data_IF_786573259306
#
_entry.id   IF_786573259306
#
_cell.length_a   1.000
_cell.length_b   1.000
_cell.length_c   1.000
_cell.angle_alpha   90.00
_cell.angle_beta   90.00
_cell.angle_gamma   90.00
#
_symmetry.space_group_name_H-M   'P 1'
#
loop_
_entity.id
_entity.type
_entity.pdbx_description
1 polymer ?
#
# COMPACT_ATOMS: atom_id res chain seq x y z
N UNK A 1 61.70 -17.84 10.53
CA UNK A 1 61.00 -17.36 9.12
C UNK A 1 60.73 -18.53 8.67
N UNK A 2 59.33 -18.52 7.73
CA UNK A 2 58.78 -17.28 7.84
C UNK A 2 57.08 -18.37 8.23
N UNK A 3 56.37 -17.18 8.39
CA UNK A 3 55.21 -17.50 8.34
C UNK A 3 54.22 -17.76 7.01
N UNK A 4 53.24 -18.21 6.49
CA UNK A 4 52.26 -17.93 5.90
C UNK A 4 50.83 -18.36 6.48
N UNK A 5 50.05 -17.12 6.75
CA UNK A 5 48.93 -17.26 6.96
C UNK A 5 48.30 -17.37 5.75
N UNK A 6 46.89 -18.60 5.30
CA UNK A 6 46.30 -18.55 4.21
C UNK A 6 45.26 -18.05 5.18
N UNK A 7 44.47 -16.71 4.48
CA UNK A 7 43.04 -16.22 4.54
C UNK A 7 42.66 -16.85 3.84
N UNK A 8 41.37 -17.57 4.20
CA UNK A 8 40.27 -18.02 2.64
C UNK A 8 39.37 -17.34 3.58
N UNK A 9 39.18 -16.16 2.72
CA UNK A 9 37.39 -15.58 1.60
C UNK A 9 36.97 -16.18 1.71
N UNK A 10 35.97 -17.15 2.44
CA UNK A 10 35.30 -17.52 2.15
C UNK A 10 33.98 -16.49 1.74
N UNK A 11 33.84 -16.23 0.78
CA UNK A 11 32.23 -15.66 0.35
C UNK A 11 31.13 -16.87 0.64
N UNK A 12 30.67 -16.49 1.61
CA UNK A 12 29.20 -17.02 1.48
C UNK A 12 28.25 -16.25 0.65
N UNK A 13 28.29 -17.15 -0.76
CA UNK A 13 27.28 -16.62 -2.02
C UNK A 13 25.91 -16.36 -0.76
N UNK A 14 25.11 -15.49 -0.15
CA UNK A 14 24.42 -14.90 0.13
C UNK A 14 22.62 -15.60 -0.44
N UNK A 15 22.45 -16.72 -0.08
CA UNK A 15 21.14 -17.28 -0.82
C UNK A 15 19.81 -16.07 -0.85
N UNK A 16 19.84 -15.23 -1.54
CA UNK A 16 18.44 -14.42 -1.57
C UNK A 16 17.36 -15.46 -1.75
N UNK A 17 16.21 -15.47 -1.75
CA UNK A 17 15.08 -16.22 -2.10
C UNK A 17 15.14 -16.16 -3.98
N UNK A 18 15.33 -16.77 -4.43
CA UNK A 18 15.23 -16.80 -6.35
C UNK A 18 14.24 -16.86 -6.54
N UNK A 19 13.71 -15.51 -7.32
CA UNK A 19 12.36 -15.43 -8.69
C UNK A 19 11.56 -16.17 -8.73
N UNK A 20 12.68 -17.93 -9.20
CA UNK A 20 11.77 -19.20 -9.64
C UNK A 20 11.48 -19.80 -8.92
N UNK A 21 11.97 -19.60 -7.78
CA UNK A 21 11.11 -20.43 -6.02
C UNK A 21 9.99 -19.45 -5.92
N UNK A 22 9.85 -17.78 -5.77
CA UNK A 22 8.68 -17.07 -5.48
C UNK A 22 7.84 -17.32 -6.18
N UNK A 23 7.83 -17.48 -7.69
CA UNK A 23 7.00 -17.78 -8.88
C UNK A 23 6.21 -19.49 -8.58
N UNK A 24 7.43 -20.56 -8.05
CA UNK A 24 6.75 -21.63 -7.77
C UNK A 24 5.98 -21.90 -6.92
N UNK A 25 6.65 -20.96 -5.51
CA UNK A 25 5.73 -21.43 -4.39
C UNK A 25 4.39 -20.58 -4.76
N UNK A 26 4.22 -19.17 -4.89
CA UNK A 26 2.36 -18.73 -5.00
C UNK A 26 2.47 -19.69 -6.18
N UNK A 27 2.49 -19.99 -7.36
CA UNK A 27 1.47 -21.03 -7.78
C UNK A 27 1.60 -22.52 -7.27
N UNK A 28 2.04 -22.52 -6.34
CA UNK A 28 1.24 -23.91 -5.35
C UNK A 28 0.59 -23.56 -4.16
N UNK A 29 0.54 -22.04 -3.70
CA UNK A 29 -0.77 -21.92 -3.37
C UNK A 29 -1.62 -21.26 -3.60
N UNK A 30 -1.50 -20.92 -5.11
CA UNK A 30 -2.82 -20.63 -6.02
C UNK A 30 -3.65 -22.00 -6.11
N UNK A 31 -3.05 -22.78 -6.63
CA UNK A 31 -3.38 -24.31 -6.90
C UNK A 31 -3.98 -25.06 -5.41
N UNK A 32 -3.51 -24.62 -4.09
CA UNK A 32 -4.42 -24.87 -3.55
C UNK A 32 -5.36 -24.62 -3.25
N UNK A 33 -5.39 -22.93 -3.33
CA UNK A 33 -6.67 -22.48 -3.33
C UNK A 33 -7.99 -22.57 -4.14
N UNK A 34 -7.33 -23.08 -5.20
CA UNK A 34 -8.36 -24.08 -6.67
C UNK A 34 -8.75 -25.34 -5.53
N UNK A 35 -8.06 -26.18 -5.37
CA UNK A 35 -8.19 -27.30 -4.73
C UNK A 35 -9.33 -27.13 -3.72
N UNK A 36 -9.45 -26.13 -2.48
CA UNK A 36 -10.65 -25.64 -2.12
C UNK A 36 -11.95 -25.57 -2.50
N UNK A 37 -11.71 -24.24 -3.06
CA UNK A 37 -13.06 -23.73 -3.66
C UNK A 37 -13.25 -24.23 -4.83
N UNK A 38 -12.81 -25.13 -5.53
CA UNK A 38 -13.75 -25.88 -6.71
C UNK A 38 -15.17 -26.77 -6.31
N UNK A 39 -14.89 -27.70 -4.78
CA UNK A 39 -15.78 -28.44 -5.04
C UNK A 39 -16.99 -27.22 -4.12
N UNK A 40 -16.64 -26.83 -3.06
CA UNK A 40 -17.41 -25.90 -2.51
C UNK A 40 -18.00 -24.91 -3.60
N UNK A 41 -17.51 -24.15 -4.71
CA UNK A 41 -18.18 -23.38 -5.27
C UNK A 41 -19.12 -24.39 -6.05
N UNK A 42 -19.10 -25.76 -6.53
CA UNK A 42 -19.42 -26.47 -7.30
C UNK A 42 -20.84 -27.05 -6.64
N UNK A 43 -20.71 -26.96 -5.58
CA UNK A 43 -21.46 -27.36 -4.27
C UNK A 43 -23.19 -26.74 -4.65
N UNK A 44 -21.95 -25.07 -4.27
CA UNK A 44 -23.19 -23.79 -3.69
C UNK A 44 -23.71 -23.57 -5.10
N UNK A 45 -23.29 -23.67 -5.91
CA UNK A 45 -23.58 -23.35 -7.74
C UNK A 45 -24.78 -24.29 -7.94
N UNK A 46 -24.86 -25.59 -7.69
CA UNK A 46 -25.99 -26.72 -7.84
C UNK A 46 -26.84 -26.14 -6.57
N UNK A 47 -26.74 -25.63 -5.26
CA UNK A 47 -27.88 -25.76 -4.68
C UNK A 47 -28.39 -24.42 -4.91
N UNK A 48 -27.82 -23.46 -5.42
CA UNK A 48 -28.34 -22.11 -5.95
C UNK A 48 -29.11 -22.40 -6.93
N UNK A 49 -28.85 -22.65 -8.20
CA UNK A 49 -29.41 -23.36 -9.89
C UNK A 49 -29.64 -24.07 -10.35
N UNK A 50 -29.35 -25.67 -9.35
CA UNK A 50 -30.10 -26.37 -9.69
C UNK A 50 -28.93 -27.54 -10.97
N UNK A 51 -29.11 -28.91 -10.91
CA UNK A 51 -28.11 -29.85 -11.82
C UNK A 51 -27.50 -29.05 -13.02
N UNK A 52 -28.30 -28.38 -13.76
CA UNK A 52 -28.51 -28.17 -15.37
C UNK A 52 -27.79 -26.72 -15.29
N UNK A 53 -28.33 -25.82 -14.57
CA UNK A 53 -28.05 -24.24 -13.82
C UNK A 53 -26.64 -23.75 -14.06
N UNK A 54 -25.89 -24.76 -13.17
CA UNK A 54 -24.57 -23.99 -12.04
C UNK A 54 -23.88 -24.11 -13.74
N UNK A 55 -23.61 -25.42 -14.90
CA UNK A 55 -23.21 -25.07 -15.98
C UNK A 55 -23.03 -23.78 -16.52
N UNK A 56 -24.34 -22.89 -16.94
CA UNK A 56 -24.74 -21.80 -17.18
C UNK A 56 -24.14 -20.35 -16.44
N UNK A 57 -24.16 -20.66 -15.14
CA UNK A 57 -23.58 -19.21 -14.37
C UNK A 57 -21.69 -19.76 -14.60
N UNK A 58 -21.65 -20.67 -14.76
CA UNK A 58 -19.71 -21.05 -14.89
C UNK A 58 -19.56 -20.42 -16.14
N UNK A 59 -20.30 -20.65 -17.50
CA UNK A 59 -19.95 -19.99 -18.45
C UNK A 59 -20.20 -18.85 -18.34
N UNK A 60 -21.38 -17.97 -17.89
CA UNK A 60 -21.10 -16.29 -18.17
C UNK A 60 -19.84 -15.68 -17.19
N UNK A 61 -19.74 -16.79 -15.93
CA UNK A 61 -18.65 -16.12 -15.37
C UNK A 61 -17.18 -16.15 -16.29
N UNK A 62 -16.84 -17.14 -16.96
CA UNK A 62 -15.51 -16.99 -18.06
C UNK A 62 -16.06 -16.22 -19.27
N UNK A 63 -16.73 -15.60 -19.50
CA UNK A 63 -16.71 -14.44 -20.20
C UNK A 63 -16.36 -13.20 -19.88
N UNK A 64 -14.63 -13.10 -20.22
CA UNK A 64 -13.71 -11.78 -19.61
C UNK A 64 -14.49 -10.55 -19.62
N UNK A 65 -15.66 -10.04 -19.62
CA UNK A 65 -15.95 -8.70 -20.24
C UNK A 65 -17.02 -8.04 -19.32
N UNK A 66 -17.46 -8.75 -18.06
CA UNK A 66 -18.11 -7.63 -16.92
C UNK A 66 -17.77 -7.58 -15.41
N UNK A 67 -16.47 -8.16 -15.07
CA UNK A 67 -15.97 -7.59 -13.65
C UNK A 67 -15.35 -6.27 -13.49
N UNK A 68 -14.89 -5.86 -14.34
CA UNK A 68 -14.22 -4.61 -14.59
C UNK A 68 -15.28 -3.07 -13.78
N UNK A 69 -16.34 -3.20 -14.02
CA UNK A 69 -17.24 -1.70 -13.85
C UNK A 69 -18.68 -2.55 -14.37
N UNK A 70 -19.73 -2.09 -13.50
CA UNK A 70 -21.50 -1.90 -14.05
C UNK A 70 -21.53 -0.68 -15.03
N UNK A 71 -20.67 -1.07 -16.26
CA UNK A 71 -21.76 0.00 -17.44
C UNK A 71 -22.38 -0.52 -18.06
N UNK A 72 -23.80 -0.02 -17.66
CA UNK A 72 -25.16 -0.34 -18.16
C UNK A 72 -24.95 0.09 -19.21
N UNK A 73 -24.43 -0.72 -20.59
CA UNK A 73 -24.36 -0.84 -21.86
C UNK A 73 -23.00 -1.01 -22.94
N UNK A 74 -23.03 -2.59 -22.94
CA UNK A 74 -22.98 -3.29 -23.85
C UNK A 74 -24.09 -4.71 -24.14
N UNK A 75 -24.22 -4.84 -25.44
CA UNK A 75 -24.70 -6.33 -25.42
C UNK A 75 -23.52 -7.41 -25.54
N UNK A 76 -24.53 -8.29 -25.01
CA UNK A 76 -24.24 -9.90 -25.00
C UNK A 76 -23.34 -10.52 -26.54
N UNK A 77 -22.06 -10.39 -26.21
CA UNK A 77 -21.19 -11.59 -27.19
C UNK A 77 -21.63 -13.12 -26.80
N UNK A 78 -22.62 -13.68 -27.54
CA UNK A 78 -22.28 -14.95 -27.45
C UNK A 78 -21.09 -15.26 -28.70
N UNK A 79 -19.89 -15.41 -28.26
CA UNK A 79 -18.85 -16.35 -29.27
C UNK A 79 -18.06 -16.50 -27.85
N UNK A 80 -18.46 -17.97 -27.15
CA UNK A 80 -17.33 -18.92 -26.53
C UNK A 80 -18.40 -19.84 -26.12
N UNK A 81 -18.80 -20.46 -27.17
CA UNK A 81 -19.52 -21.91 -26.21
C UNK A 81 -18.57 -22.66 -26.43
N UNK A 82 -17.56 -23.06 -25.72
CA UNK A 82 -16.37 -23.90 -25.52
C UNK A 82 -16.66 -24.55 -24.10
N UNK A 83 -17.06 -26.57 -24.41
CA UNK A 83 -17.29 -27.09 -23.57
C UNK A 83 -16.32 -27.32 -22.12
N UNK A 84 -15.16 -26.57 -22.84
CA UNK A 84 -13.96 -26.22 -21.42
C UNK A 84 -14.18 -25.57 -20.74
N UNK A 85 -15.06 -24.84 -21.11
CA UNK A 85 -15.51 -23.41 -19.98
C UNK A 85 -16.08 -24.35 -18.56
N UNK A 86 -16.96 -25.04 -18.33
CA UNK A 86 -17.56 -26.06 -17.60
C UNK A 86 -15.89 -26.74 -16.76
N UNK A 87 -15.14 -26.57 -17.66
CA UNK A 87 -14.13 -27.85 -17.09
C UNK A 87 -12.71 -26.45 -15.95
N UNK A 88 -12.78 -25.57 -16.64
CA UNK A 88 -11.41 -24.59 -16.32
C UNK A 88 -11.82 -23.93 -15.01
N UNK A 89 -11.68 -24.58 -14.29
CA UNK A 89 -11.51 -24.31 -12.62
C UNK A 89 -10.40 -23.41 -12.13
N UNK A 90 -9.49 -22.94 -13.47
CA UNK A 90 -8.73 -22.07 -12.83
C UNK A 90 -8.81 -20.76 -11.81
N UNK A 91 -7.67 -20.42 -11.29
CA UNK A 91 -7.96 -19.55 -9.95
C UNK A 91 -8.82 -17.95 -10.42
N UNK A 92 -8.69 -17.82 -11.64
CA UNK A 92 -9.70 -16.69 -12.23
C UNK A 92 -10.60 -17.20 -12.41
N UNK A 93 -11.21 -18.06 -12.76
CA UNK A 93 -12.20 -18.32 -13.02
C UNK A 93 -13.57 -18.40 -11.87
N UNK A 94 -12.53 -19.13 -10.92
CA UNK A 94 -12.75 -19.30 -9.38
C UNK A 94 -13.29 -18.27 -8.95
N UNK A 95 -12.27 -17.53 -8.72
CA UNK A 95 -12.76 -15.73 -8.17
C UNK A 95 -13.56 -14.86 -8.83
N UNK A 96 -13.37 -15.11 -10.33
CA UNK A 96 -14.84 -14.58 -10.84
C UNK A 96 -16.77 -15.21 -11.32
N UNK A 97 -16.64 -15.89 -10.43
CA UNK A 97 -17.67 -16.78 -9.95
C UNK A 97 -17.96 -16.45 -9.05
N UNK A 98 -17.09 -16.34 -7.75
CA UNK A 98 -17.65 -15.61 -6.71
C UNK A 98 -17.70 -14.73 -6.30
N UNK A 99 -17.10 -13.15 -6.99
CA UNK A 99 -17.33 -11.98 -7.24
C UNK A 99 -18.99 -11.80 -8.43
N UNK A 100 -19.04 -12.48 -9.49
CA UNK A 100 -20.15 -12.02 -9.62
C UNK A 100 -21.59 -12.50 -9.23
N UNK A 101 -21.23 -14.07 -8.89
CA UNK A 101 -22.33 -14.45 -7.95
C UNK A 101 -22.40 -13.98 -6.00
N UNK A 102 -21.67 -13.33 -6.07
CA UNK A 102 -21.44 -12.84 -4.38
C UNK A 102 -22.72 -12.68 -4.10
N UNK A 103 -23.86 -11.83 -4.13
CA UNK A 103 -25.01 -11.90 -3.68
C UNK A 103 -25.85 -13.53 -3.85
N UNK A 104 -25.94 -14.16 -5.06
CA UNK A 104 -26.55 -15.05 -5.04
C UNK A 104 -25.90 -16.14 -4.32
N UNK A 105 -25.13 -16.60 -3.65
CA UNK A 105 -24.16 -17.45 -2.96
C UNK A 105 -24.31 -17.35 -1.65
N UNK A 106 -23.88 -15.58 -1.38
CA UNK A 106 -23.18 -15.75 0.20
C UNK A 106 -24.14 -14.79 1.06
N UNK A 107 -25.03 -13.70 0.11
CA UNK A 107 -26.16 -12.69 0.49
C UNK A 107 -27.73 -13.74 1.09
N UNK A 108 -27.89 -14.97 0.90
CA UNK A 108 -28.72 -15.61 1.40
C UNK A 108 -28.64 -16.29 2.54
N UNK A 109 -27.24 -17.36 2.37
CA UNK A 109 -26.45 -18.43 2.76
C UNK A 109 -25.41 -17.95 3.88
N UNK A 110 -25.53 -18.55 5.27
CA UNK A 110 -24.24 -18.36 6.30
C UNK A 110 -23.12 -18.87 5.85
N UNK A 111 -22.35 -18.72 4.69
CA UNK A 111 -21.36 -19.47 4.04
C UNK A 111 -20.13 -18.16 4.52
N UNK A 112 -20.10 -17.78 5.84
CA UNK A 112 -18.86 -17.54 6.61
C UNK A 112 -17.96 -16.06 5.57
N UNK A 113 -18.12 -15.94 4.39
CA UNK A 113 -17.94 -14.93 3.70
C UNK A 113 -18.46 -13.69 3.76
N UNK A 114 -17.62 -12.64 4.40
CA UNK A 114 -17.93 -11.24 4.79
C UNK A 114 -16.89 -10.25 3.56
N UNK A 115 -16.97 -8.86 4.08
CA UNK A 115 -16.30 -7.90 3.27
C UNK A 115 -15.20 -7.97 3.40
N UNK A 116 -14.55 -9.02 3.93
CA UNK A 116 -13.09 -8.82 4.35
C UNK A 116 -12.63 -9.62 3.25
N UNK A 117 -13.05 -11.01 3.21
CA UNK A 117 -12.76 -11.71 2.55
C UNK A 117 -12.92 -11.56 0.84
N UNK A 118 -13.84 -10.30 0.50
CA UNK A 118 -14.57 -9.78 -0.75
C UNK A 118 -12.58 -9.17 -0.90
N UNK A 119 -12.39 -8.43 -0.41
CA UNK A 119 -10.79 -7.60 -0.34
C UNK A 119 -9.53 -8.32 -0.89
N UNK A 120 -9.45 -9.87 0.20
CA UNK A 120 -8.67 -10.53 -0.37
C UNK A 120 -9.33 -11.53 -1.30
N UNK A 121 -9.91 -11.57 -2.14
CA UNK A 121 -10.24 -12.12 -3.34
C UNK A 121 -9.68 -11.26 -4.47
N UNK A 122 -9.61 -10.58 -4.38
CA UNK A 122 -9.55 -9.16 -5.36
C UNK A 122 -7.53 -9.07 -5.13
N UNK A 123 -7.20 -9.29 -3.86
CA UNK A 123 -5.57 -9.28 -3.70
C UNK A 123 -4.72 -10.68 -4.38
N UNK A 124 -5.82 -11.40 -4.22
CA UNK A 124 -5.38 -13.02 -5.05
C UNK A 124 -5.49 -13.21 -6.72
N UNK A 125 -6.75 -12.46 -7.31
CA UNK A 125 -6.72 -12.04 -8.21
C UNK A 125 -5.34 -11.27 -8.98
N UNK A 126 -5.03 -10.15 -8.27
CA UNK A 126 -3.28 -9.56 -8.51
C UNK A 126 -2.26 -10.23 -8.30
N UNK A 127 -2.01 -11.42 -7.73
CA UNK A 127 -1.28 -12.27 -7.37
C UNK A 127 -1.21 -13.03 -8.50
N UNK A 128 -2.56 -14.01 -9.23
CA UNK A 128 -2.46 -14.41 -10.05
C UNK A 128 -1.77 -13.86 -11.29
N UNK A 129 -2.69 -12.44 -11.62
CA UNK A 129 -2.53 -11.76 -12.99
C UNK A 129 -0.93 -11.35 -12.66
N UNK A 130 -0.27 -10.95 -11.95
CA UNK A 130 0.93 -11.08 -11.79
C UNK A 130 1.78 -12.36 -12.04
N UNK A 131 1.09 -13.60 -11.44
CA UNK A 131 2.37 -14.68 -11.60
C UNK A 131 1.67 -15.49 -13.29
N UNK A 132 0.43 -15.01 -13.65
CA UNK A 132 0.66 -15.08 -15.21
C UNK A 132 1.48 -14.63 -15.81
N UNK A 133 1.40 -13.44 -15.33
CA UNK A 133 2.65 -12.60 -16.27
C UNK A 133 4.16 -13.03 -16.25
N UNK A 134 4.70 -13.61 -15.07
CA UNK A 134 5.65 -13.90 -14.50
C UNK A 134 6.36 -12.79 -14.28
N UNK A 135 5.49 -11.70 -13.56
CA UNK A 135 6.01 -10.71 -13.37
C UNK A 135 6.86 -10.28 -11.90
N UNK A 136 8.02 -9.71 -11.16
CA UNK A 136 8.31 -9.71 -10.46
C UNK A 136 7.77 -9.88 -8.85
N UNK A 137 8.14 -10.63 -7.64
CA UNK A 137 7.46 -10.63 -6.54
C UNK A 137 8.38 -9.81 -6.00
N UNK A 138 7.95 -9.12 -5.04
CA UNK A 138 8.73 -8.57 -3.97
C UNK A 138 8.96 -10.06 -2.47
N UNK A 139 9.52 -9.50 -1.44
CA UNK A 139 9.36 -10.78 -0.76
C UNK A 139 8.04 -10.07 0.76
N UNK A 140 7.84 -9.29 0.79
CA UNK A 140 6.49 -8.61 1.17
C UNK A 140 5.69 -8.98 0.72
N UNK A 141 5.37 -8.26 -0.76
CA UNK A 141 4.27 -8.77 -2.00
C UNK A 141 3.73 -10.43 -1.51
N UNK A 142 5.11 -11.18 -1.34
CA UNK A 142 5.13 -12.42 -1.33
C UNK A 142 3.96 -13.27 -0.33
N UNK A 143 4.62 -12.66 1.02
CA UNK A 143 4.20 -13.08 2.01
C UNK A 143 2.52 -12.36 2.11
N UNK A 144 2.32 -11.38 1.86
CA UNK A 144 1.04 -10.54 2.03
C UNK A 144 -0.38 -11.49 1.20
N UNK A 145 0.69 -11.95 -0.09
CA UNK A 145 -0.22 -12.74 -1.22
C UNK A 145 -0.34 -14.34 -0.32
N UNK A 146 0.56 -14.75 0.11
CA UNK A 146 0.57 -16.04 0.76
C UNK A 146 -0.70 -16.06 2.20
N UNK A 147 -0.67 -14.78 2.94
CA UNK A 147 -1.46 -14.62 4.09
C UNK A 147 -2.73 -14.48 3.50
N UNK A 148 -3.09 -13.67 2.73
CA UNK A 148 -4.38 -13.34 2.08
C UNK A 148 -4.95 -14.47 1.62
N UNK A 149 -3.93 -15.68 0.59
CA UNK A 149 -4.71 -17.18 0.35
C UNK A 149 -4.94 -17.69 1.54
N UNK A 150 -3.71 -17.56 2.76
CA UNK A 150 -4.34 -18.23 4.11
C UNK A 150 -5.68 -18.31 4.52
N UNK A 151 -5.93 -17.14 4.55
CA UNK A 151 -6.94 -16.79 5.34
C UNK A 151 -8.51 -17.12 4.61
N UNK A 152 -8.23 -16.94 3.01
CA UNK A 152 -9.45 -17.34 2.50
C UNK A 152 -9.70 -18.82 2.79
N UNK A 153 -8.52 -19.94 2.71
CA UNK A 153 -8.88 -21.22 2.93
C UNK A 153 -9.11 -21.46 4.26
N UNK A 154 -8.91 -20.85 5.13
CA UNK A 154 -8.87 -20.72 7.02
C UNK A 154 -10.48 -20.67 7.20
N UNK A 155 -11.72 -20.52 6.08
CA UNK A 155 -12.96 -20.12 5.82
C UNK A 155 -13.59 -21.36 6.05
N UNK A 156 -12.74 -22.27 5.65
CA UNK A 156 -13.55 -23.80 5.24
C UNK A 156 -12.30 -24.58 6.72
N UNK A 157 -12.86 -24.54 7.82
CA UNK A 157 -11.97 -24.87 8.74
C UNK A 157 -11.65 -27.18 8.57
N UNK A 158 -12.32 -27.65 7.82
CA UNK A 158 -12.39 -28.95 7.50
C UNK A 158 -11.39 -29.10 6.75
N UNK A 159 -10.84 -28.08 6.02
CA UNK A 159 -9.60 -28.10 5.29
C UNK A 159 -8.19 -28.27 5.94
N UNK A 160 -8.53 -29.33 7.02
CA UNK A 160 -6.80 -29.04 7.83
C UNK A 160 -5.53 -29.14 7.28
N UNK A 161 -5.47 -30.25 6.64
CA UNK A 161 -4.46 -30.23 5.44
C UNK A 161 -4.11 -29.35 4.78
N UNK A 162 -5.04 -28.40 3.99
CA UNK A 162 -4.39 -27.50 3.36
C UNK A 162 -4.18 -26.32 4.06
N UNK A 163 -4.95 -26.42 5.17
CA UNK A 163 -4.01 -24.74 6.29
C UNK A 163 -2.95 -25.37 6.51
N UNK A 164 -2.82 -26.20 6.88
CA UNK A 164 -1.23 -26.84 7.41
C UNK A 164 -0.26 -26.59 6.05
N UNK A 165 -0.79 -26.76 5.07
CA UNK A 165 0.33 -26.98 4.10
C UNK A 165 0.17 -25.23 3.70
N UNK A 166 -0.58 -24.69 3.29
CA UNK A 166 -0.79 -23.29 3.52
C UNK A 166 0.34 -22.48 4.54
N UNK A 167 0.13 -22.59 6.15
CA UNK A 167 0.47 -22.17 6.81
C UNK A 167 2.48 -22.66 7.01
N UNK A 168 2.88 -23.62 6.64
CA UNK A 168 3.98 -23.74 6.13
C UNK A 168 5.01 -22.93 5.04
N UNK A 169 4.10 -23.03 3.97
CA UNK A 169 4.57 -21.95 2.91
C UNK A 169 4.31 -20.49 3.31
N UNK A 170 3.37 -20.08 4.15
CA UNK A 170 3.58 -18.72 5.08
C UNK A 170 4.95 -18.60 5.58
N UNK A 171 4.98 -19.66 6.57
CA UNK A 171 6.05 -19.42 7.91
C UNK A 171 7.54 -19.69 7.19
N UNK A 172 7.89 -20.37 6.11
CA UNK A 172 8.38 -20.20 5.16
C UNK A 172 9.06 -18.84 4.80
N UNK A 173 7.81 -18.02 4.29
CA UNK A 173 8.64 -16.50 3.64
C UNK A 173 8.84 -15.93 4.63
N UNK A 174 7.78 -15.70 5.24
CA UNK A 174 8.10 -15.21 7.21
C UNK A 174 9.61 -15.06 7.42
N UNK A 175 9.94 -16.07 7.52
CA UNK A 175 11.62 -16.66 8.08
C UNK A 175 12.46 -16.28 7.10
N UNK A 176 12.38 -15.72 5.61
CA UNK A 176 13.12 -15.40 4.60
C UNK A 176 13.27 -13.86 4.86
N UNK A 177 11.78 -13.48 4.81
CA UNK A 177 11.72 -12.04 5.03
C UNK A 177 12.09 -11.42 6.27
N UNK A 178 12.34 -12.12 7.35
CA UNK A 178 12.92 -11.90 8.84
C UNK A 178 14.40 -11.98 8.57
N UNK A 179 15.04 -12.74 7.48
CA UNK A 179 16.83 -13.02 7.38
C UNK A 179 17.12 -11.73 6.61
N UNK A 180 15.93 -11.25 5.85
CA UNK A 180 17.08 -9.89 4.90
C UNK A 180 16.58 -9.06 5.41
N UNK A 181 15.59 -8.87 6.82
CA UNK A 181 16.29 -7.44 7.53
C UNK A 181 17.01 -7.44 8.27
N UNK A 182 17.19 -8.61 9.11
CA UNK A 182 18.50 -8.77 9.13
C UNK A 182 20.03 -8.65 9.06
N UNK A 183 19.83 -9.04 7.54
CA UNK A 183 20.92 -8.76 6.77
C UNK A 183 20.92 -6.99 6.20
N UNK A 184 20.17 -6.57 5.92
CA UNK A 184 20.07 -5.32 5.67
C UNK A 184 20.43 -4.52 7.24
N UNK A 185 20.27 -4.53 8.15
CA UNK A 185 20.16 -4.22 9.08
C UNK A 185 21.84 -3.81 9.63
N UNK A 186 22.35 -5.17 9.64
CA UNK A 186 23.75 -5.82 9.67
C UNK A 186 24.75 -4.32 8.98
N UNK A 187 24.61 -4.80 7.69
CA UNK A 187 24.50 -4.19 6.56
C UNK A 187 25.03 -2.47 7.24
N UNK A 188 23.57 -1.59 7.39
CA UNK A 188 23.41 -0.31 7.94
C UNK A 188 24.27 -0.25 8.83
N UNK A 189 24.73 -1.48 10.29
CA UNK A 189 25.72 -1.05 10.94
C UNK A 189 26.88 -0.55 10.78
N UNK A 190 27.86 -2.06 9.86
CA UNK A 190 28.37 -1.65 9.08
C UNK A 190 28.87 -0.30 8.46
N UNK A 191 27.95 0.11 7.98
CA UNK A 191 28.29 1.41 7.20
C UNK A 191 28.49 2.43 7.96
N UNK A 192 27.61 2.23 9.08
CA UNK A 192 27.60 3.90 9.83
C UNK A 192 28.85 3.44 10.67
N UNK A 193 29.71 2.22 11.45
CA UNK A 193 30.79 2.12 11.57
C UNK A 193 31.80 2.81 10.77
N UNK A 194 31.74 2.36 9.68
CA UNK A 194 32.66 2.75 8.16
C UNK A 194 32.99 4.43 8.65
N UNK A 195 31.34 5.17 8.48
CA UNK A 195 31.74 6.32 8.68
C UNK A 195 32.22 6.87 9.93
N UNK A 196 31.65 6.21 10.94
CA UNK A 196 32.37 7.07 12.28
C UNK A 196 33.83 6.54 12.34
N UNK A 197 34.45 5.59 11.68
CA UNK A 197 36.44 5.55 11.63
C UNK A 197 36.91 6.73 10.76
N UNK A 198 35.99 6.78 9.94
CA UNK A 198 36.47 7.65 8.54
C UNK A 198 36.54 9.38 9.40
N UNK A 199 35.54 9.88 10.34
CA UNK A 199 35.73 10.88 10.77
C UNK A 199 36.36 11.11 12.06
N UNK A 200 36.51 9.67 12.74
CA UNK A 200 37.78 10.17 13.59
C UNK A 200 38.99 9.77 13.52
N UNK A 201 39.14 9.64 12.21
CA UNK A 201 41.10 9.35 11.50
C UNK A 201 41.68 10.71 11.76
N UNK A 202 42.63 10.81 12.34
CA UNK A 202 43.82 12.25 12.77
C UNK A 202 44.29 12.99 10.90
N UNK A 203 44.01 14.06 10.85
CA UNK A 203 44.55 14.30 9.22
C UNK A 203 46.08 13.91 9.55
N UNK A 204 46.03 13.40 8.10
CA UNK A 204 47.61 12.37 7.89
C UNK A 204 48.11 13.85 7.27
N UNK A 205 49.13 13.82 8.11
CA UNK A 205 50.69 14.68 7.92
C UNK A 205 51.11 14.51 6.49
N UNK A 206 50.59 15.21 5.66
CA UNK A 206 51.39 15.15 4.03
C UNK A 206 52.50 15.64 3.93
N UNK A 207 53.37 15.15 4.39
CA UNK A 207 54.98 15.66 4.39
C UNK A 207 55.17 15.46 3.17
N UNK A 208 55.21 16.42 2.14
CA UNK A 208 55.52 16.35 0.45
C UNK A 208 56.16 17.73 0.77
N UNK A 209 57.24 18.23 0.65
CA UNK A 209 57.95 19.21 -0.04
C UNK A 209 57.12 20.05 -1.07
N UNK A 210 57.66 21.56 -0.85
CA UNK A 210 57.21 22.91 -1.59
C UNK A 210 58.41 23.01 -1.74
N UNK A 211 58.52 23.53 -3.35
CA UNK A 211 59.06 25.02 -3.34
C UNK A 211 58.20 25.76 -4.01
N UNK A 212 58.50 26.75 -3.29
CA UNK A 212 57.38 28.17 -3.58
C UNK A 212 57.07 28.86 -4.90
N UNK A 213 56.00 29.60 -5.15
CA UNK A 213 56.34 30.90 -6.00
C UNK A 213 54.85 31.33 -4.95
N UNK A 214 54.86 32.47 -4.30
CA UNK A 214 54.98 33.84 -4.22
C UNK A 214 53.66 34.42 -4.73
N UNK A 215 53.17 34.69 -3.74
CA UNK A 215 51.60 35.98 -3.86
C UNK A 215 51.56 36.96 -3.16
N UNK A 216 52.06 37.91 -2.41
CA UNK A 216 51.97 39.51 -2.07
C UNK A 216 50.09 39.38 -0.70
N UNK A 217 50.96 39.63 0.45
CA UNK A 217 50.03 40.28 1.64
C UNK A 217 50.30 42.14 1.38
N UNK A 218 48.93 42.87 1.40
CA UNK A 218 48.72 43.97 2.35
C UNK A 218 47.15 43.95 2.76
N UNK A 219 47.12 43.45 3.88
CA UNK A 219 46.57 44.12 5.02
C UNK A 219 45.87 45.24 4.66
N UNK A 220 44.98 46.01 5.62
CA UNK A 220 44.91 46.38 6.78
C UNK A 220 43.40 46.62 7.06
N UNK A 221 42.81 46.02 8.59
CA UNK A 221 42.34 46.57 9.39
C UNK A 221 40.62 46.40 9.31
N UNK A 222 39.48 46.27 10.66
CA UNK A 222 39.55 46.45 12.11
C UNK A 222 38.93 46.25 13.21
N UNK A 223 38.93 44.63 14.19
CA UNK A 223 38.44 45.18 15.18
C UNK A 223 37.06 45.31 16.06
N UNK A 224 37.09 44.28 16.91
CA UNK A 224 36.43 44.15 17.79
C UNK A 224 34.82 43.78 18.53
N UNK A 225 34.82 42.47 19.02
CA UNK A 225 33.81 42.30 20.46
C UNK A 225 32.63 42.64 20.41
N UNK A 226 31.79 42.36 20.60
CA UNK A 226 30.81 41.98 22.18
C UNK A 226 29.48 41.39 21.76
N UNK A 227 29.40 40.25 22.49
CA UNK A 227 27.91 39.46 22.65
C UNK A 227 27.10 40.57 23.74
N UNK A 228 25.82 40.67 23.27
CA UNK A 228 25.11 40.12 25.00
C UNK A 228 23.67 39.05 24.52
N UNK A 229 23.68 38.36 25.29
CA UNK A 229 22.53 37.74 25.73
C UNK A 229 21.42 38.32 25.62
N UNK A 230 19.91 37.93 24.77
CA UNK A 230 18.74 38.37 25.48
C UNK A 230 17.89 37.14 24.81
N UNK A 231 16.78 36.28 25.89
CA UNK A 231 16.06 35.45 26.22
C UNK A 231 14.59 35.61 25.41
N UNK A 232 14.27 34.97 24.55
CA UNK A 232 12.73 34.49 24.60
C UNK A 232 11.54 35.55 24.11
N UNK A 233 10.39 34.78 23.40
CA UNK A 233 9.15 35.46 22.98
C UNK A 233 8.81 36.17 21.97
N UNK A 234 8.42 35.52 20.90
CA UNK A 234 6.94 35.57 20.21
C UNK A 234 6.75 36.67 19.08
N UNK A 235 6.68 36.13 17.77
CA UNK A 235 5.91 36.44 16.44
C UNK A 235 6.10 35.79 15.21
N UNK A 236 5.72 34.98 14.83
CA UNK A 236 4.40 35.26 13.73
C UNK A 236 4.75 35.51 12.41
N UNK A 237 4.32 34.43 11.23
CA UNK A 237 3.76 34.63 10.16
C UNK A 237 4.92 35.08 8.47
N UNK A 238 4.31 34.41 7.93
CA UNK A 238 4.62 34.28 6.14
C UNK A 238 5.95 34.27 5.62
N UNK A 239 6.18 33.27 5.58
CA UNK A 239 7.56 32.65 4.78
C UNK A 239 7.71 31.19 4.00
N UNK A 240 6.49 30.52 4.03
CA UNK A 240 5.92 29.28 3.83
C UNK A 240 5.12 29.02 2.49
N UNK A 241 5.27 30.10 1.62
CA UNK A 241 4.85 30.18 -0.13
C UNK A 241 5.98 30.37 -0.77
N UNK A 242 6.50 29.64 -1.17
CA UNK A 242 7.66 29.15 -2.32
C UNK A 242 8.16 27.91 -2.31
N UNK A 243 8.01 27.28 -3.45
CA UNK A 243 8.30 25.57 -3.77
C UNK A 243 8.23 24.55 -2.83
N UNK A 244 7.90 23.04 -3.75
CA UNK A 244 7.24 22.17 -3.43
C UNK A 244 8.37 21.38 -2.60
N UNK A 245 8.45 20.82 -1.24
CA UNK A 245 9.20 19.85 -1.13
C UNK A 245 8.28 18.50 -0.91
N UNK A 246 8.41 17.49 -1.25
CA UNK A 246 7.85 16.42 -0.27
C UNK A 246 8.09 16.51 1.17
N UNK A 247 6.67 16.54 2.07
CA UNK A 247 6.59 16.41 3.37
C UNK A 247 6.41 14.70 3.61
N UNK A 248 7.56 14.38 4.38
CA UNK A 248 6.93 12.94 5.49
C UNK A 248 6.18 13.11 6.08
N UNK A 249 4.89 12.06 5.84
CA UNK A 249 3.94 11.88 6.50
C UNK A 249 3.69 11.61 7.90
N UNK A 250 3.66 13.02 8.66
CA UNK A 250 3.41 12.76 10.04
C UNK A 250 1.58 12.21 10.31
N UNK A 251 1.63 11.31 10.61
CA UNK A 251 0.14 11.25 10.56
C UNK A 251 -0.57 11.38 11.78
N UNK A 252 -0.72 12.67 11.91
CA UNK A 252 -1.58 13.25 13.25
C UNK A 252 -2.85 12.61 12.93
N UNK A 253 -2.92 11.84 14.63
CA UNK A 253 -4.16 11.19 14.57
C UNK A 253 -5.46 11.72 14.80
N UNK A 254 -6.58 12.05 14.71
CA UNK A 254 -7.52 12.76 15.08
C UNK A 254 -8.58 12.06 15.76
N UNK A 255 -9.36 12.29 16.36
CA UNK A 255 -10.58 11.35 17.11
C UNK A 255 -11.63 11.08 16.02
N UNK A 256 -11.76 10.27 16.55
CA UNK A 256 -13.56 10.24 15.89
C UNK A 256 -14.17 10.91 15.20
N UNK A 257 -14.35 12.24 16.28
CA UNK A 257 -15.58 12.88 15.99
C UNK A 257 -15.20 14.16 15.10
N UNK A 258 -13.62 14.42 15.12
CA UNK A 258 -13.18 15.36 14.46
C UNK A 258 -12.75 14.57 12.96
N UNK A 259 -12.75 13.04 12.67
CA UNK A 259 -12.80 12.79 11.62
C UNK A 259 -14.25 12.82 10.98
N UNK A 260 -14.99 12.87 11.47
CA UNK A 260 -16.42 12.96 11.09
C UNK A 260 -16.94 14.72 11.03
N UNK A 261 -16.24 15.27 11.35
CA UNK A 261 -16.66 16.97 11.35
C UNK A 261 -15.83 17.11 9.67
N UNK A 262 -14.56 16.42 9.84
CA UNK A 262 -14.31 16.71 8.72
C UNK A 262 -14.74 16.78 7.15
N UNK A 263 -15.62 15.41 7.44
CA UNK A 263 -16.38 14.48 6.21
C UNK A 263 -17.32 15.40 6.22
N UNK A 264 -18.12 16.07 7.01
CA UNK A 264 -19.43 17.00 7.09
C UNK A 264 -19.28 18.71 6.57
N UNK A 265 -17.51 19.08 7.12
CA UNK A 265 -17.47 20.19 6.50
C UNK A 265 -17.20 20.12 4.79
N UNK A 266 -16.51 19.13 4.73
CA UNK A 266 -16.24 18.82 3.44
C UNK A 266 -17.68 18.54 2.27
N UNK A 267 -18.34 18.08 2.70
CA UNK A 267 -20.26 17.47 2.07
C UNK A 267 -20.64 19.07 1.84
N UNK A 268 -20.35 19.77 3.17
CA UNK A 268 -21.25 20.84 3.19
C UNK A 268 -20.57 22.62 1.94
N UNK A 269 -19.53 22.05 1.99
CA UNK A 269 -18.69 23.21 1.39
C UNK A 269 -17.94 23.05 -0.03
N UNK A 270 -18.09 21.26 -0.38
CA UNK A 270 -17.57 20.61 -1.60
C UNK A 270 -16.04 20.96 -1.39
N UNK A 271 -15.28 21.23 -0.14
CA UNK A 271 -13.98 21.59 0.02
C UNK A 271 -13.45 19.57 -0.36
N UNK A 272 -12.03 19.32 -0.39
CA UNK A 272 -11.54 17.97 -0.85
C UNK A 272 -11.50 18.18 1.20
N UNK A 273 -10.65 17.10 1.39
CA UNK A 273 -10.76 16.18 2.48
C UNK A 273 -9.73 17.11 3.30
N UNK A 274 -8.59 17.20 2.24
CA UNK A 274 -7.01 18.11 3.01
C UNK A 274 -7.67 19.63 3.32
N UNK A 275 -8.73 20.33 2.26
CA UNK A 275 -8.81 21.58 2.73
C UNK A 275 -10.13 21.66 3.79
N UNK A 276 -10.65 20.94 3.92
CA UNK A 276 -11.77 20.75 5.18
C UNK A 276 -10.76 20.81 6.52
N UNK A 277 -9.76 19.91 6.52
CA UNK A 277 -8.80 19.58 7.57
C UNK A 277 -8.25 20.91 8.10
N UNK A 278 -7.78 21.21 6.88
CA UNK A 278 -6.93 22.80 7.20
C UNK A 278 -7.71 23.68 7.80
N UNK A 279 -9.15 24.14 7.38
CA UNK A 279 -9.71 24.85 7.98
C UNK A 279 -10.34 24.75 9.74
N UNK A 280 -10.90 23.60 9.63
CA UNK A 280 -11.08 22.49 10.64
C UNK A 280 -10.04 22.88 11.85
N UNK A 281 -8.68 22.63 11.65
CA UNK A 281 -7.32 23.21 12.36
C UNK A 281 -7.28 24.67 12.64
N UNK A 282 -7.48 25.13 11.90
CA UNK A 282 -7.54 26.89 12.22
C UNK A 282 -8.62 27.49 12.61
N UNK A 283 -9.47 26.72 13.02
CA UNK A 283 -11.15 27.28 13.76
C UNK A 283 -10.51 26.48 14.98
N UNK A 284 -10.11 25.79 15.67
CA UNK A 284 -9.72 25.01 16.82
C UNK A 284 -10.80 24.10 17.10
N UNK A 285 -10.99 23.35 15.99
CA UNK A 285 -12.45 22.04 15.72
C UNK A 285 -13.88 22.89 15.87
N UNK A 286 -14.14 24.09 15.77
CA UNK A 286 -15.15 24.32 16.04
C UNK A 286 -16.13 24.89 14.90
N UNK A 287 -17.10 24.26 14.53
CA UNK A 287 -17.47 23.55 13.32
C UNK A 287 -18.16 25.28 12.41
N UNK A 288 -18.55 25.89 13.21
CA UNK A 288 -19.48 27.70 12.96
C UNK A 288 -17.95 28.90 12.59
N UNK A 289 -17.13 28.65 13.29
CA UNK A 289 -15.95 29.19 12.56
C UNK A 289 -14.92 28.71 11.82
N UNK A 290 -15.04 27.90 11.38
CA UNK A 290 -14.81 26.92 10.45
C UNK A 290 -15.51 27.44 9.26
N UNK A 291 -16.70 27.38 8.77
CA UNK A 291 -17.98 28.14 8.09
C UNK A 291 -17.26 29.40 7.78
N UNK A 292 -17.46 30.25 9.18
CA UNK A 292 -17.26 31.53 8.52
C UNK A 292 -15.64 31.90 8.23
N UNK A 293 -14.65 31.25 8.30
CA UNK A 293 -13.35 30.76 7.86
C UNK A 293 -13.36 31.08 6.16
N UNK A 294 -13.94 29.47 6.07
CA UNK A 294 -14.64 29.54 4.81
C UNK A 294 -15.01 30.24 3.57
N UNK A 295 -16.18 31.06 4.05
CA UNK A 295 -16.74 31.72 3.36
C UNK A 295 -15.86 33.12 3.10
N UNK A 296 -14.93 34.01 4.36
CA UNK A 296 -14.31 34.53 4.23
C UNK A 296 -13.02 34.53 3.10
N UNK A 297 -12.46 32.84 3.01
CA UNK A 297 -11.53 32.94 2.15
C UNK A 297 -12.30 32.61 0.78
N UNK A 298 -12.89 32.40 0.74
CA UNK A 298 -13.80 31.86 -0.67
C UNK A 298 -13.95 33.70 -0.99
N UNK A 299 -14.45 34.41 -0.44
CA UNK A 299 -14.93 35.91 -0.72
C UNK A 299 -13.57 36.29 -1.05
N UNK A 300 -12.19 36.45 -0.78
CA UNK A 300 -10.98 36.70 -1.01
C UNK A 300 -9.93 35.90 -2.18
N UNK A 301 -10.89 35.28 -2.76
CA UNK A 301 -10.20 34.48 -3.63
C UNK A 301 -8.98 33.29 -3.12
N UNK A 302 -8.63 33.13 -1.86
CA UNK A 302 -7.64 32.45 -1.73
C UNK A 302 -7.51 31.31 -2.06
N UNK A 303 -8.89 30.72 -2.37
CA UNK A 303 -8.91 29.27 -2.50
C UNK A 303 -8.80 28.36 -4.00
N UNK A 304 -7.49 27.69 -4.03
CA UNK A 304 -7.20 27.57 -5.35
C UNK A 304 -8.16 26.57 -5.64
N UNK A 305 -8.53 25.99 -7.25
CA UNK A 305 -9.47 25.75 -8.10
C UNK A 305 -9.12 24.15 -7.27
N UNK A 306 -8.16 23.61 -7.02
CA UNK A 306 -7.56 21.98 -6.57
C UNK A 306 -8.11 22.03 -4.86
N UNK A 307 -8.66 23.04 -4.39
CA UNK A 307 -9.50 23.08 -3.29
C UNK A 307 -10.70 22.49 -3.15
N UNK A 308 -11.39 22.12 -4.27
CA UNK A 308 -12.85 21.73 -4.35
C UNK A 308 -12.71 20.47 -4.98
N UNK A 309 -13.42 19.55 -4.93
CA UNK A 309 -13.81 18.19 -5.10
C UNK A 309 -13.97 18.07 -6.88
N UNK A 310 -13.28 17.82 -7.38
CA UNK A 310 -13.67 18.09 -9.35
C UNK A 310 -14.78 16.82 -9.77
N UNK A 311 -16.05 17.61 -9.46
CA UNK A 311 -17.29 17.20 -9.91
C UNK A 311 -18.18 16.69 -8.70
N UNK A 312 -18.92 17.69 -8.55
CA UNK A 312 -20.23 17.57 -7.76
C UNK A 312 -21.03 19.26 -8.60
N UNK A 313 -22.21 18.44 -9.67
CA UNK A 313 -23.02 19.83 -9.29
C UNK A 313 -23.71 20.23 -7.89
N UNK A 314 -24.27 21.75 -7.81
CA UNK A 314 -24.26 21.91 -6.43
C UNK A 314 -25.96 21.59 -6.28
N UNK A 315 -26.09 20.71 -5.55
CA UNK A 315 -27.52 20.51 -4.98
C UNK A 315 -27.90 21.19 -3.85
N UNK A 316 -28.63 22.75 -4.26
CA UNK A 316 -29.26 23.47 -4.34
C UNK A 316 -30.45 22.38 -2.56
N UNK A 317 -30.17 22.54 -1.65
CA UNK A 317 -31.48 22.23 -0.57
C UNK A 317 -31.65 23.14 0.61
N UNK A 318 -32.20 24.28 0.09
CA UNK A 318 -32.43 24.88 1.61
C UNK A 318 -33.03 23.82 2.69
N UNK A 319 -33.09 24.14 4.09
CA UNK A 319 -33.89 23.86 4.90
C UNK A 319 -33.76 22.38 5.42
N UNK A 320 -32.80 22.34 6.69
CA UNK A 320 -33.34 22.09 8.08
C UNK A 320 -32.20 21.80 9.08
N UNK A 321 -31.56 22.91 9.59
CA UNK A 321 -30.51 22.98 10.98
C UNK A 321 -31.72 23.26 12.07
N UNK A 322 -32.53 22.01 12.94
CA UNK A 322 -32.92 22.56 14.29
C UNK A 322 -32.19 22.11 15.15
N UNK A 323 -31.65 22.90 16.29
CA UNK A 323 -30.80 23.12 17.33
C UNK A 323 -30.55 21.62 17.91
#
# INVERSE_FOLDING_TARGET
>A
MKASSSSSSSSESEETLDQQKIHDLLGRCLKLFNRVYEPFLKQALIEQYGQEGWQLAVQQSSNKLDIDFPSSSKPFSLSRTSHDATQNWDTQNIISIILRHWNDLFAQNQRNLTNAEKSFLFEVRTCRNKWAHQNFFTLRDTYHYVDAIQRLIEIFPEKTKEIEEIDKMRNYTLLYLANEVKRAQKKKEKEKEKLKREKTSPPIETTSSLPNINISTQNTSQLISQEPVYSNFHASSLNHLLHPQAPAVQTKHYSPEQQHLVLQLSQYTGLTHQYALMCLEEAQWVPQTALELFTKAKEQGLLPSEAFIAHSHPMANHNNMTY
#
